data_IF_083827653444
#
_entry.id   IF_083827653444
#
_cell.length_a   1.000
_cell.length_b   1.000
_cell.length_c   1.000
_cell.angle_alpha   90.00
_cell.angle_beta   90.00
_cell.angle_gamma   90.00
#
_symmetry.space_group_name_H-M   'P 1'
#
loop_
_entity.id
_entity.type
_entity.pdbx_description
1 polymer ?
#
# COMPACT_ATOMS: atom_id res chain seq x y z
N UNK A 1 -73.91 4.95 -25.70
CA UNK A 1 -74.62 4.56 -24.93
C UNK A 1 -74.29 4.66 -23.51
N UNK A 2 -74.10 5.65 -23.16
CA UNK A 2 -75.19 5.64 -21.15
C UNK A 2 -74.89 5.11 -20.58
N UNK A 3 -74.24 5.13 -19.26
CA UNK A 3 -74.75 6.21 -18.41
C UNK A 3 -73.63 6.36 -17.21
N UNK A 4 -73.80 7.47 -16.50
CA UNK A 4 -73.00 8.29 -15.77
C UNK A 4 -73.91 7.63 -13.67
N UNK A 5 -73.28 7.55 -13.08
CA UNK A 5 -74.38 7.95 -12.09
C UNK A 5 -73.11 8.30 -10.60
N UNK A 6 -73.06 9.34 -10.22
CA UNK A 6 -72.19 10.39 -8.52
C UNK A 6 -72.97 9.33 -7.55
N UNK A 7 -72.41 9.68 -6.63
CA UNK A 7 -72.81 9.88 -5.52
C UNK A 7 -72.07 9.79 -4.44
N UNK A 8 -70.77 10.51 -3.75
CA UNK A 8 -70.96 11.47 -2.51
C UNK A 8 -70.35 10.56 -1.43
N UNK A 9 -69.27 11.52 -1.27
CA UNK A 9 -69.29 11.86 0.24
C UNK A 9 -69.22 11.28 1.57
N UNK A 10 -68.01 11.04 2.24
CA UNK A 10 -68.26 10.75 4.01
C UNK A 10 -66.54 10.77 4.31
N UNK A 11 -66.11 11.79 5.11
CA UNK A 11 -65.02 12.20 5.53
C UNK A 11 -65.16 11.37 7.04
N UNK A 12 -63.88 10.45 7.21
CA UNK A 12 -63.86 10.16 8.46
C UNK A 12 -62.31 10.36 8.74
N UNK A 13 -62.20 11.19 9.10
CA UNK A 13 -60.79 11.57 9.62
C UNK A 13 -60.06 10.54 10.76
N UNK A 14 -59.34 9.31 10.37
CA UNK A 14 -58.79 8.27 11.39
C UNK A 14 -57.23 8.75 11.03
N UNK A 15 -57.00 9.57 12.22
CA UNK A 15 -54.93 9.95 12.64
C UNK A 15 -54.15 8.15 12.63
N UNK A 16 -53.64 8.22 11.43
CA UNK A 16 -52.43 7.11 12.15
C UNK A 16 -51.34 7.70 11.87
N UNK A 17 -50.77 7.82 13.17
CA UNK A 17 -49.51 8.26 13.51
C UNK A 17 -48.87 6.93 13.08
N UNK A 18 -47.75 7.26 11.72
CA UNK A 18 -47.00 6.88 11.15
C UNK A 18 -45.35 6.63 12.00
N UNK A 19 -44.79 5.89 12.58
CA UNK A 19 -43.47 6.31 13.12
C UNK A 19 -42.24 7.06 12.29
N UNK A 20 -42.18 7.67 12.23
CA UNK A 20 -40.75 8.53 11.86
C UNK A 20 -39.63 7.54 12.28
N UNK A 21 -39.20 6.57 11.00
CA UNK A 21 -37.89 5.95 10.92
C UNK A 21 -37.09 6.95 11.03
N UNK A 22 -36.29 7.33 12.29
CA UNK A 22 -35.22 8.30 12.58
C UNK A 22 -33.94 7.33 11.64
N UNK A 23 -33.82 8.39 10.78
CA UNK A 23 -32.12 7.85 10.32
C UNK A 23 -31.36 8.36 10.80
N UNK A 24 -31.03 7.76 12.01
CA UNK A 24 -29.15 7.95 12.63
C UNK A 24 -28.49 7.61 11.57
N UNK A 25 -28.51 8.74 11.07
CA UNK A 25 -27.10 9.24 9.91
C UNK A 25 -26.23 8.80 11.30
N UNK A 26 -25.15 7.84 11.18
CA UNK A 26 -23.76 7.67 11.49
C UNK A 26 -23.78 8.89 11.27
N UNK A 27 -23.14 10.11 11.87
CA UNK A 27 -21.91 11.04 11.38
C UNK A 27 -20.58 9.69 11.88
N UNK A 28 -19.98 9.68 10.91
CA UNK A 28 -18.67 9.09 11.17
C UNK A 28 -17.24 10.20 12.04
N UNK A 29 -17.45 10.08 13.35
CA UNK A 29 -16.83 10.91 13.60
C UNK A 29 -15.35 11.51 13.56
N UNK A 30 -15.73 13.08 12.77
CA UNK A 30 -14.48 13.60 12.15
C UNK A 30 -13.13 13.83 13.56
N UNK A 31 -13.56 13.12 14.55
CA UNK A 31 -12.62 13.24 15.61
C UNK A 31 -11.36 12.13 15.30
N UNK A 32 -11.28 11.27 15.06
CA UNK A 32 -10.66 10.61 14.70
C UNK A 32 -9.43 10.38 13.45
N UNK A 33 -9.83 10.84 12.64
CA UNK A 33 -9.30 11.53 11.64
C UNK A 33 -7.89 12.58 11.71
N UNK A 34 -8.05 13.59 12.77
CA UNK A 34 -7.50 15.01 13.28
C UNK A 34 -5.86 14.28 14.06
N UNK A 35 -6.81 13.51 15.21
CA UNK A 35 -5.67 12.24 15.84
C UNK A 35 -4.98 11.16 14.61
N UNK A 36 -4.93 11.16 14.11
CA UNK A 36 -4.10 10.45 13.01
C UNK A 36 -3.34 11.37 12.51
N UNK A 37 -3.72 11.83 11.57
CA UNK A 37 -2.87 12.90 11.47
C UNK A 37 -1.79 14.01 12.27
N UNK A 38 -2.25 14.48 13.02
CA UNK A 38 -1.64 14.93 14.01
C UNK A 38 -0.19 13.95 14.93
N UNK A 39 -0.84 12.96 15.01
CA UNK A 39 0.20 11.52 15.33
C UNK A 39 0.84 11.45 14.28
N UNK A 40 0.48 11.62 13.04
CA UNK A 40 1.88 10.90 11.74
C UNK A 40 2.65 11.96 11.66
N UNK A 41 2.28 13.37 11.72
CA UNK A 41 2.87 15.15 11.96
C UNK A 41 3.95 15.02 12.84
N UNK A 42 3.32 14.57 14.39
CA UNK A 42 4.22 14.59 15.52
C UNK A 42 5.61 13.56 14.95
N UNK A 43 5.15 12.34 14.71
CA UNK A 43 6.08 11.01 14.60
C UNK A 43 7.00 11.56 12.95
N UNK A 44 6.75 12.80 12.30
CA UNK A 44 7.88 13.21 11.31
C UNK A 44 8.99 14.09 12.07
N UNK A 45 8.12 14.53 12.69
CA UNK A 45 9.04 15.71 13.68
C UNK A 45 10.42 14.96 14.60
N UNK A 46 9.68 13.68 15.03
CA UNK A 46 10.63 12.56 16.31
C UNK A 46 11.55 12.17 14.76
N UNK A 47 11.65 11.71 13.59
CA UNK A 47 12.01 11.26 12.91
C UNK A 47 13.75 11.95 12.91
N UNK A 48 13.55 13.39 13.30
CA UNK A 48 14.70 14.22 13.28
C UNK A 48 15.43 13.70 14.46
N UNK A 49 14.98 12.99 15.36
CA UNK A 49 15.54 12.90 16.59
C UNK A 49 16.06 11.41 16.52
N UNK A 50 16.62 11.22 15.74
CA UNK A 50 16.55 9.20 15.92
C UNK A 50 17.79 8.92 16.15
N UNK A 51 17.79 7.59 16.50
CA UNK A 51 18.45 6.62 17.13
C UNK A 51 19.18 5.67 15.64
N UNK A 52 20.08 5.96 14.87
CA UNK A 52 20.25 5.57 13.16
C UNK A 52 20.41 3.93 13.30
N UNK A 53 19.96 3.40 14.67
CA UNK A 53 20.11 2.24 13.95
C UNK A 53 18.53 1.46 14.36
N UNK A 54 17.55 2.08 14.20
CA UNK A 54 15.97 2.46 14.43
C UNK A 54 15.18 3.05 13.94
N UNK A 55 15.37 3.62 12.72
CA UNK A 55 14.85 4.57 12.26
C UNK A 55 12.86 4.43 12.27
N UNK A 56 12.32 5.15 12.80
CA UNK A 56 10.73 4.71 12.64
C UNK A 56 10.58 5.61 11.18
N UNK A 57 9.48 4.36 10.81
CA UNK A 57 9.05 3.96 8.97
C UNK A 57 7.80 3.64 8.86
N UNK A 58 7.54 3.91 8.45
CA UNK A 58 5.90 2.70 7.47
C UNK A 58 6.17 2.84 6.22
N UNK A 59 5.88 1.89 5.99
CA UNK A 59 5.30 1.14 4.64
C UNK A 59 6.74 1.66 3.56
N UNK A 60 8.32 0.76 4.37
CA UNK A 60 9.60 1.21 3.52
C UNK A 60 9.63 -0.13 2.54
N UNK A 61 10.60 0.35 1.57
CA UNK A 61 11.20 -0.16 0.55
C UNK A 61 12.25 0.16 0.45
N UNK A 62 12.93 -0.65 -0.14
CA UNK A 62 14.61 -0.69 -0.11
C UNK A 62 15.34 -0.94 -1.88
N UNK A 63 16.72 -0.22 -1.86
CA UNK A 63 16.65 -0.03 -3.04
C UNK A 63 18.75 -0.31 -2.72
N UNK A 64 19.24 -1.22 -3.72
CA UNK A 64 20.65 -0.48 -3.58
C UNK A 64 21.43 0.54 -4.88
N UNK A 65 21.98 1.60 -4.93
CA UNK A 65 22.79 2.34 -5.85
C UNK A 65 24.46 2.74 -5.80
N UNK A 66 24.81 2.16 -6.19
CA UNK A 66 26.67 1.93 -6.09
C UNK A 66 26.62 0.74 -4.92
N UNK A 67 27.36 1.73 -3.81
CA UNK A 67 27.60 1.27 -2.55
C UNK A 67 27.27 1.43 -1.29
N UNK A 68 25.94 2.18 -1.54
CA UNK A 68 24.74 2.61 -0.72
C UNK A 68 23.53 2.06 -1.06
N UNK A 69 22.67 2.11 0.50
CA UNK A 69 21.73 1.07 0.39
C UNK A 69 20.20 2.69 0.68
N UNK A 70 19.58 2.55 -0.06
CA UNK A 70 18.50 3.89 -0.04
C UNK A 70 17.15 2.70 0.23
N UNK A 71 16.21 3.82 1.66
CA UNK A 71 15.11 3.45 2.19
C UNK A 71 13.96 4.55 1.47
N UNK A 72 12.94 4.65 0.69
CA UNK A 72 11.90 5.34 0.92
C UNK A 72 10.71 4.82 1.99
N UNK A 73 10.16 5.69 2.36
CA UNK A 73 9.12 5.41 3.06
C UNK A 73 7.71 6.11 3.37
N UNK A 74 6.71 5.64 3.66
CA UNK A 74 5.69 7.06 4.07
C UNK A 74 6.34 7.92 4.48
N UNK A 75 5.73 9.10 4.11
CA UNK A 75 6.26 10.72 5.11
C UNK A 75 6.24 11.86 4.33
N UNK A 76 6.16 13.01 4.49
CA UNK A 76 5.95 14.13 3.67
C UNK A 76 6.69 14.24 2.72
N UNK A 77 6.73 14.44 1.24
CA UNK A 77 7.06 14.16 -0.07
C UNK A 77 7.54 13.00 -0.28
N UNK A 78 7.14 12.04 0.12
CA UNK A 78 8.16 10.58 0.44
C UNK A 78 9.50 10.63 1.43
N UNK A 79 9.44 10.54 1.94
CA UNK A 79 10.62 10.35 3.22
C UNK A 79 11.42 9.14 2.82
N UNK A 80 13.38 10.03 2.94
CA UNK A 80 14.13 8.65 2.47
C UNK A 80 15.40 8.64 3.52
N UNK A 81 16.18 7.49 3.12
CA UNK A 81 17.20 7.26 4.51
C UNK A 81 18.17 7.03 3.60
N UNK A 82 19.58 6.99 4.03
CA UNK A 82 20.30 6.24 3.24
C UNK A 82 21.35 6.03 4.28
N UNK A 83 21.82 4.44 3.95
CA UNK A 83 22.73 3.31 4.66
C UNK A 83 24.30 2.85 4.20
N UNK A 84 25.45 3.10 4.73
CA UNK A 84 26.27 2.00 3.83
C UNK A 84 26.27 0.53 4.74
N UNK A 85 25.58 0.28 5.19
CA UNK A 85 25.90 -1.55 5.93
C UNK A 85 24.47 -1.44 6.47
N UNK A 86 23.23 -0.86 6.05
CA UNK A 86 21.51 -0.87 6.00
C UNK A 86 21.61 -1.54 7.87
N UNK A 87 22.15 -0.77 8.54
CA UNK A 87 22.28 -0.67 10.14
C UNK A 87 22.25 0.38 10.62
N UNK A 88 22.46 1.64 9.72
CA UNK A 88 22.83 3.14 10.44
C UNK A 88 22.20 3.47 9.33
N UNK A 89 21.07 4.62 9.74
CA UNK A 89 20.39 4.92 8.75
C UNK A 89 20.38 6.35 9.03
N UNK A 90 20.89 7.44 8.00
CA UNK A 90 20.75 8.39 7.86
C UNK A 90 19.42 8.79 6.96
N UNK A 91 18.88 10.16 7.49
CA UNK A 91 17.60 10.75 7.01
C UNK A 91 18.06 11.83 5.94
N UNK A 92 17.34 12.09 4.70
CA UNK A 92 17.49 12.67 3.77
C UNK A 92 16.54 13.45 3.23
N UNK A 93 15.74 13.76 4.19
CA UNK A 93 14.83 14.54 3.71
C UNK A 93 13.75 13.98 2.65
N UNK A 94 12.63 14.59 2.25
CA UNK A 94 12.20 14.25 0.91
C UNK A 94 12.18 14.40 -0.28
N UNK A 95 11.32 12.81 -0.96
CA UNK A 95 12.02 13.11 -2.42
C UNK A 95 11.00 14.54 -3.01
N UNK A 96 9.84 15.19 -2.48
CA UNK A 96 9.56 16.48 -2.75
C UNK A 96 9.76 17.19 -2.24
N UNK A 97 10.16 18.46 -2.24
CA UNK A 97 10.96 19.19 -0.91
C UNK A 97 9.53 20.61 -1.10
N UNK A 98 9.01 20.50 -2.36
CA UNK A 98 7.87 21.10 -2.74
C UNK A 98 6.83 20.13 -3.27
N UNK A 99 5.77 20.13 -2.52
CA UNK A 99 4.86 19.50 -3.02
C UNK A 99 3.47 20.15 -4.54
N UNK A 100 3.54 19.53 -5.13
CA UNK A 100 2.83 19.90 -6.43
C UNK A 100 1.52 20.32 -6.46
N UNK A 101 1.33 21.44 -6.48
CA UNK A 101 -0.46 21.79 -6.22
C UNK A 101 -1.09 20.84 -6.94
N UNK A 102 -1.02 20.20 -8.43
CA UNK A 102 -1.87 19.59 -9.00
C UNK A 102 -2.41 18.28 -8.26
N UNK A 103 -1.06 17.91 -7.30
CA UNK A 103 -1.78 16.74 -6.48
C UNK A 103 -2.64 17.59 -5.14
N UNK A 104 -2.68 18.25 -4.48
CA UNK A 104 -3.70 18.82 -4.14
C UNK A 104 -5.28 19.16 -4.12
N UNK A 105 -5.01 19.65 -6.01
CA UNK A 105 -6.16 19.67 -5.94
C UNK A 105 -6.73 18.65 -6.27
N UNK A 106 -6.31 17.38 -7.09
CA UNK A 106 -6.90 16.20 -7.29
C UNK A 106 -7.16 15.25 -5.75
N UNK A 107 -6.68 15.43 -4.73
CA UNK A 107 -7.04 15.26 -3.53
C UNK A 107 -7.33 15.71 -3.09
N UNK A 108 -8.69 16.14 -2.02
CA UNK A 108 -9.36 16.99 -1.46
C UNK A 108 -8.76 16.55 -0.05
N UNK A 109 -8.35 17.73 0.89
CA UNK A 109 -7.41 17.21 2.37
C UNK A 109 -5.99 16.91 2.22
N UNK A 110 -5.91 16.30 1.05
CA UNK A 110 -4.34 16.19 0.68
C UNK A 110 -3.55 17.48 1.24
N UNK A 111 -2.28 16.81 2.13
CA UNK A 111 -1.37 18.31 2.39
C UNK A 111 0.42 17.73 2.12
N UNK A 112 0.31 16.70 1.89
CA UNK A 112 1.72 15.92 1.18
C UNK A 112 2.37 15.00 1.78
N UNK A 113 1.43 14.59 2.93
CA UNK A 113 2.07 12.97 3.31
C UNK A 113 1.57 12.10 2.53
N UNK A 114 2.42 11.65 1.55
CA UNK A 114 2.74 10.31 0.64
C UNK A 114 2.80 9.66 1.18
N UNK A 115 2.10 8.58 0.71
CA UNK A 115 2.48 6.90 1.15
C UNK A 115 2.96 5.91 0.49
N UNK A 116 3.58 4.39 1.08
CA UNK A 116 3.74 3.40 0.42
C UNK A 116 4.43 3.31 -1.08
N UNK A 117 5.69 3.94 -0.72
CA UNK A 117 6.71 4.14 -2.62
C UNK A 117 6.97 2.99 -2.62
N UNK A 118 7.10 2.42 -4.21
CA UNK A 118 7.85 1.74 -4.59
C UNK A 118 8.68 2.28 -5.67
N UNK A 119 10.30 1.52 -5.99
CA UNK A 119 11.42 1.64 -6.25
C UNK A 119 11.67 1.14 -6.91
N UNK A 120 12.06 1.07 -8.36
CA UNK A 120 12.82 0.24 -9.11
C UNK A 120 14.40 0.97 -10.03
N UNK A 121 14.84 0.41 -10.72
CA UNK A 121 15.93 0.64 -11.95
C UNK A 121 15.82 0.22 -12.72
N UNK A 122 15.46 1.02 -13.97
CA UNK A 122 15.01 0.05 -15.33
C UNK A 122 15.75 1.44 -16.22
N UNK A 123 16.34 0.87 -17.33
CA UNK A 123 16.51 1.67 -18.62
C UNK A 123 17.65 3.14 -18.18
N UNK A 124 18.07 2.73 -17.12
CA UNK A 124 19.07 4.11 -16.75
C UNK A 124 18.60 5.37 -15.75
N UNK A 125 17.05 4.85 -15.48
CA UNK A 125 16.52 5.42 -14.46
C UNK A 125 16.08 4.84 -13.48
N UNK A 126 15.85 5.11 -11.76
CA UNK A 126 15.00 5.12 -11.16
C UNK A 126 13.40 5.22 -11.16
N UNK A 127 12.79 4.72 -11.17
CA UNK A 127 11.33 4.74 -11.08
C UNK A 127 10.79 4.84 -9.75
N UNK A 128 10.49 5.66 -9.27
CA UNK A 128 9.79 5.84 -8.30
C UNK A 128 8.41 6.07 -8.06
N UNK A 129 7.35 5.44 -7.56
CA UNK A 129 6.05 5.04 -7.47
C UNK A 129 5.54 5.24 -6.09
N UNK A 130 4.26 6.41 -6.25
CA UNK A 130 3.97 6.88 -4.79
C UNK A 130 2.62 7.07 -4.54
N UNK A 131 1.70 6.63 -3.02
CA UNK A 131 0.37 6.99 -3.09
C UNK A 131 -0.22 8.53 -2.62
N UNK A 132 -0.63 8.91 -2.89
CA UNK A 132 -1.56 10.33 -2.41
C UNK A 132 -2.89 9.98 -2.24
N UNK A 133 -3.23 10.08 -1.23
CA UNK A 133 -4.90 9.82 -0.93
C UNK A 133 -5.08 10.47 0.76
N UNK A 134 -6.30 10.15 1.13
CA UNK A 134 -6.88 10.57 2.48
C UNK A 134 -7.48 9.53 3.18
N UNK A 135 -7.26 9.31 4.88
CA UNK A 135 -6.66 7.70 5.40
C UNK A 135 -8.72 7.61 5.14
N UNK A 136 -8.87 6.43 5.22
CA UNK A 136 -10.22 5.80 4.77
C UNK A 136 -11.30 6.20 3.62
N UNK A 137 -10.05 6.55 3.06
CA UNK A 137 -10.84 7.07 1.48
C UNK A 137 -10.19 6.10 0.31
N UNK A 138 -11.17 6.14 -0.52
CA UNK A 138 -10.45 5.49 -2.26
C UNK A 138 -10.94 6.71 -3.41
N UNK A 139 -10.93 8.26 -3.15
CA UNK A 139 -10.24 9.00 -3.65
C UNK A 139 -8.75 9.22 -3.72
N UNK A 140 -7.99 8.89 -4.63
CA UNK A 140 -6.40 7.91 -4.18
C UNK A 140 -5.85 8.31 -5.77
N UNK A 141 -4.34 8.39 -5.56
CA UNK A 141 -3.90 8.19 -7.26
C UNK A 141 -2.48 7.69 -6.40
N UNK A 142 -1.98 7.10 -7.70
CA UNK A 142 -0.20 6.22 -7.56
C UNK A 142 0.51 7.43 -8.34
N UNK A 143 1.15 8.25 -7.84
CA UNK A 143 2.25 8.90 -8.67
C UNK A 143 3.23 8.45 -9.26
N UNK A 144 3.74 8.87 -10.07
CA UNK A 144 4.78 8.59 -10.99
C UNK A 144 6.23 9.15 -10.77
N UNK A 145 7.46 9.45 -10.04
CA UNK A 145 8.25 10.11 -10.81
C UNK A 145 10.02 9.67 -11.17
N UNK A 146 10.39 9.89 -12.23
CA UNK A 146 11.75 9.26 -12.11
C UNK A 146 13.24 9.99 -11.88
N UNK A 147 14.48 9.43 -11.74
CA UNK A 147 15.81 10.36 -11.45
C UNK A 147 16.95 9.05 -11.68
N UNK A 148 18.00 10.09 -12.06
CA UNK A 148 19.19 9.19 -12.71
C UNK A 148 19.99 8.69 -11.71
N UNK A 149 19.95 9.42 -10.49
CA UNK A 149 21.07 9.07 -9.46
C UNK A 149 19.82 8.93 -8.40
N UNK A 150 20.77 7.93 -7.17
CA UNK A 150 20.00 8.19 -5.80
C UNK A 150 21.40 9.19 -4.98
N UNK A 151 22.27 9.25 -5.03
CA UNK A 151 22.81 10.49 -4.64
C UNK A 151 23.08 11.64 -5.07
N UNK A 152 22.42 12.64 -3.85
CA UNK A 152 22.02 14.04 -3.44
C UNK A 152 23.30 14.76 -3.48
N UNK A 153 24.45 14.40 -3.72
CA UNK A 153 25.65 15.47 -4.08
C UNK A 153 25.73 14.94 -5.82
N UNK A 154 25.00 14.37 -6.53
CA UNK A 154 25.65 14.41 -7.70
C UNK A 154 24.74 15.25 -8.67
N UNK A 155 25.34 16.37 -9.74
CA UNK A 155 24.58 17.65 -10.53
C UNK A 155 23.32 16.56 -11.78
N UNK A 156 23.51 15.06 -11.39
CA UNK A 156 22.26 14.82 -11.94
C UNK A 156 21.06 14.23 -11.21
N UNK A 157 21.07 14.33 -10.12
CA UNK A 157 19.92 14.05 -9.18
C UNK A 157 19.17 15.12 -9.04
N UNK A 158 17.89 14.94 -9.97
CA UNK A 158 16.69 15.47 -9.60
C UNK A 158 15.21 14.62 -9.66
N UNK A 159 14.49 14.78 -9.33
CA UNK A 159 13.39 13.87 -9.46
C UNK A 159 12.39 14.73 -10.57
N UNK A 160 11.88 13.85 -11.22
CA UNK A 160 10.80 14.46 -12.30
C UNK A 160 10.22 13.54 -12.19
N UNK A 161 8.96 14.52 -11.61
CA UNK A 161 7.32 13.85 -11.89
C UNK A 161 6.86 13.70 -12.84
N UNK A 162 6.40 12.50 -13.05
CA UNK A 162 5.89 12.27 -14.59
C UNK A 162 4.24 11.79 -14.53
N UNK A 163 3.79 12.71 -13.19
CA UNK A 163 2.13 12.36 -12.84
C UNK A 163 1.73 10.98 -12.78
N UNK A 164 0.18 11.22 -12.67
CA UNK A 164 -0.45 9.69 -12.23
C UNK A 164 -0.22 8.33 -13.28
N UNK A 165 -0.09 7.69 -12.56
CA UNK A 165 -0.11 5.97 -13.15
C UNK A 165 -1.63 5.58 -13.33
N UNK A 166 -2.17 5.16 -11.77
CA UNK A 166 -3.84 4.89 -12.04
C UNK A 166 -4.47 5.97 -10.94
N UNK A 167 -5.52 6.30 -11.12
CA UNK A 167 -6.43 6.04 -9.88
C UNK A 167 -7.61 5.83 -9.73
N UNK A 168 -8.34 6.05 -8.36
CA UNK A 168 -9.17 5.34 -7.80
C UNK A 168 -10.25 6.31 -7.21
N UNK A 169 -11.42 6.89 -7.60
CA UNK A 169 -13.00 7.44 -7.84
C UNK A 169 -13.89 6.91 -6.77
N UNK A 170 -14.11 7.39 -5.77
CA UNK A 170 -15.21 6.95 -4.95
C UNK A 170 -16.70 6.89 -6.30
N UNK A 171 -17.56 5.19 -6.27
CA UNK A 171 -18.08 5.48 -6.60
C UNK A 171 -17.97 4.81 -8.64
N UNK A 172 -17.35 5.55 -8.74
CA UNK A 172 -16.59 4.99 -10.46
C UNK A 172 -16.24 3.46 -10.22
N UNK A 173 -15.13 3.58 -8.89
CA UNK A 173 -14.11 2.49 -8.81
C UNK A 173 -13.78 1.55 -7.81
N UNK A 174 -14.01 0.14 -7.71
CA UNK A 174 -13.85 -0.58 -7.20
C UNK A 174 -12.25 -1.48 -6.34
N UNK A 175 -11.57 -0.31 -6.85
CA UNK A 175 -10.29 -0.34 -5.95
C UNK A 175 -9.89 1.06 -5.16
N UNK A 176 -9.03 0.79 -4.39
CA UNK A 176 -8.53 1.96 -3.89
C UNK A 176 -6.74 2.04 -4.52
N UNK A 177 -6.34 3.25 -5.18
CA UNK A 177 -5.06 3.36 -5.67
C UNK A 177 -3.96 4.01 -5.08
N UNK A 178 -3.96 2.84 -4.11
CA UNK A 178 -2.40 3.18 -3.10
C UNK A 178 -1.69 2.00 -3.13
N UNK A 179 -0.35 1.87 -2.43
CA UNK A 179 0.02 0.53 -2.23
C UNK A 179 1.36 -0.05 -3.50
N UNK A 180 1.54 0.62 -4.60
CA UNK A 180 2.08 0.57 -5.56
C UNK A 180 3.30 -0.84 -5.29
N UNK A 181 3.26 -1.51 -6.32
CA UNK A 181 4.71 -2.66 -6.54
C UNK A 181 4.93 -2.88 -8.22
N UNK A 182 5.93 -2.53 -8.50
CA UNK A 182 6.20 -2.82 -9.73
C UNK A 182 7.49 -3.86 -10.18
N UNK A 183 7.07 -4.50 -11.07
CA UNK A 183 8.00 -5.47 -11.15
C UNK A 183 8.29 -5.65 -12.71
N UNK A 184 9.78 -6.37 -13.71
CA UNK A 184 9.77 -6.55 -14.73
C UNK A 184 10.12 -8.38 -14.58
N UNK A 185 9.42 -8.56 -15.86
CA UNK A 185 9.74 -10.14 -16.04
C UNK A 185 10.42 -10.65 -16.76
N UNK A 186 10.53 -11.62 -16.94
CA UNK A 186 11.72 -12.41 -17.27
C UNK A 186 11.84 -11.75 -18.98
N UNK A 187 10.54 -11.34 -19.79
CA UNK A 187 10.98 -11.07 -21.11
C UNK A 187 10.96 -9.76 -21.24
N UNK A 188 11.65 -8.80 -20.01
CA UNK A 188 11.31 -7.24 -20.12
C UNK A 188 10.22 -6.72 -19.76
N UNK A 189 9.10 -6.92 -19.55
CA UNK A 189 7.76 -6.02 -19.84
C UNK A 189 7.46 -5.71 -17.56
N UNK A 190 7.25 -4.71 -17.83
CA UNK A 190 6.62 -4.20 -16.89
C UNK A 190 5.02 -4.80 -16.38
N UNK A 191 5.26 -4.95 -14.95
CA UNK A 191 3.73 -4.89 -14.10
C UNK A 191 3.74 -4.70 -13.02
N UNK A 192 2.43 -3.96 -12.80
CA UNK A 192 2.25 -2.84 -11.76
C UNK A 192 0.93 -3.64 -10.54
N UNK A 193 1.14 -3.92 -9.19
CA UNK A 193 0.29 -4.54 -8.76
C UNK A 193 0.32 -3.23 -7.62
N UNK A 194 -1.64 -2.83 -7.33
CA UNK A 194 -1.48 -1.94 -6.51
C UNK A 194 -3.05 -2.36 -5.39
N UNK A 195 -3.37 -2.11 -4.56
CA UNK A 195 -4.78 -1.38 -3.96
C UNK A 195 -4.51 -2.35 -2.31
N UNK A 196 -5.52 -1.49 -1.28
CA UNK A 196 -6.08 -1.53 -0.45
C UNK A 196 -7.63 -1.57 -0.05
N UNK A 197 -7.57 -2.52 0.59
CA UNK A 197 -9.44 -3.00 0.67
C UNK A 197 -9.96 -2.75 -0.12
N UNK A 198 -11.29 -2.37 -0.34
CA UNK A 198 -12.40 -2.46 -1.40
C UNK A 198 -12.57 -3.69 -2.59
N UNK A 199 -12.11 -3.85 -3.18
CA UNK A 199 -12.06 -4.73 -4.75
C UNK A 199 -10.67 -5.88 -4.85
N UNK A 200 -9.37 -5.62 -3.64
CA UNK A 200 -8.06 -5.89 -3.39
C UNK A 200 -7.56 -5.91 -4.16
N UNK A 201 -5.94 -6.64 -4.54
CA UNK A 201 -5.21 -6.15 -4.93
C UNK A 201 -5.63 -6.79 -6.44
N UNK A 202 -4.94 -5.42 -7.42
CA UNK A 202 -5.20 -5.53 -8.74
C UNK A 202 -3.90 -5.46 -9.58
N UNK A 203 -3.72 -5.87 -10.70
CA UNK A 203 -2.59 -6.40 -11.33
C UNK A 203 -2.88 -6.01 -12.95
N UNK A 204 -1.63 -5.29 -12.95
CA UNK A 204 -1.78 -5.03 -14.91
C UNK A 204 -0.48 -4.70 -15.46
N UNK A 205 -0.55 -4.57 -17.00
CA UNK A 205 0.94 -4.74 -17.30
C UNK A 205 1.09 -3.16 -17.65
N UNK A 206 2.43 -2.68 -17.36
CA UNK A 206 2.54 -1.25 -18.15
C UNK A 206 2.82 -1.61 -19.53
N UNK A 207 3.50 0.62 -19.97
CA UNK A 207 3.89 0.22 -21.36
C UNK A 207 5.17 0.63 -20.82
N UNK A 208 6.34 0.68 -22.13
CA UNK A 208 7.33 0.26 -22.65
C UNK A 208 7.89 1.37 -21.65
N UNK A 209 7.59 2.82 -21.27
CA UNK A 209 8.06 4.09 -20.28
C UNK A 209 7.45 3.92 -19.04
N UNK A 210 6.97 2.82 -18.24
CA UNK A 210 7.03 2.46 -16.93
C UNK A 210 5.90 3.29 -16.43
N UNK A 211 5.34 4.24 -17.17
CA UNK A 211 4.71 5.55 -16.76
C UNK A 211 2.95 5.15 -16.44
N UNK A 212 2.17 4.29 -17.56
CA UNK A 212 1.07 4.19 -17.39
C UNK A 212 0.84 2.50 -17.71
N UNK A 213 -0.48 2.27 -17.62
CA UNK A 213 -1.12 0.91 -17.66
C UNK A 213 -0.77 0.61 -19.51
N UNK A 214 -0.61 -0.25 -19.98
CA UNK A 214 -0.71 -0.71 -21.51
C UNK A 214 -1.94 -0.79 -21.92
N UNK A 215 -1.98 0.02 -23.03
CA UNK A 215 -3.16 -0.57 -23.96
C UNK A 215 -3.60 -1.85 -24.68
N UNK A 216 -4.58 -2.26 -24.81
CA UNK A 216 -5.48 -2.08 -24.02
C UNK A 216 -5.48 -2.69 -22.72
N UNK A 217 -6.41 -1.75 -21.66
CA UNK A 217 -6.19 -2.03 -20.15
C UNK A 217 -6.82 -3.47 -19.83
N UNK A 218 -6.06 -4.37 -19.27
CA UNK A 218 -6.18 -5.69 -18.57
C UNK A 218 -6.31 -5.64 -17.03
N UNK A 219 -7.20 -5.40 -16.22
CA UNK A 219 -6.70 -5.71 -15.13
C UNK A 219 -7.38 -6.96 -14.15
N UNK A 220 -6.47 -7.62 -13.38
CA UNK A 220 -6.82 -8.80 -12.53
C UNK A 220 -6.73 -8.74 -11.76
N UNK A 221 -7.40 -9.23 -10.66
CA UNK A 221 -7.72 -9.34 -9.75
C UNK A 221 -6.90 -10.68 -8.70
N UNK A 222 -5.22 -10.58 -8.18
CA UNK A 222 -4.65 -11.13 -7.74
C UNK A 222 -4.91 -11.54 -6.49
N UNK A 223 -5.01 -11.31 -5.45
CA UNK A 223 -5.60 -11.23 -4.08
C UNK A 223 -6.68 -10.59 -3.42
N UNK A 224 -7.76 -11.33 -2.64
CA UNK A 224 -8.76 -10.43 -1.98
C UNK A 224 -8.56 -11.25 -0.75
N UNK A 225 -9.37 -10.51 0.32
CA UNK A 225 -9.37 -11.67 1.55
C UNK A 225 -10.89 -12.39 1.47
N UNK A 226 -11.26 -13.45 2.37
CA UNK A 226 -12.09 -14.31 2.11
C UNK A 226 -13.18 -13.32 3.08
N UNK A 227 -14.52 -13.16 2.43
CA UNK A 227 -15.57 -12.39 3.38
C UNK A 227 -16.25 -13.07 4.44
N UNK A 228 -15.61 -14.15 4.57
CA UNK A 228 -16.28 -14.88 5.74
C UNK A 228 -15.27 -14.36 7.05
N UNK A 229 -13.99 -14.22 7.09
CA UNK A 229 -12.84 -13.41 7.65
C UNK A 229 -12.60 -12.30 7.96
N UNK A 230 -13.15 -11.13 6.73
CA UNK A 230 -13.08 -10.06 6.43
C UNK A 230 -14.01 -9.83 5.96
N UNK A 231 -15.29 -8.31 6.40
CA UNK A 231 -16.06 -7.70 5.75
C UNK A 231 -15.56 -6.59 4.78
N UNK A 232 -14.69 -5.82 5.57
CA UNK A 232 -13.72 -4.33 5.22
C UNK A 232 -13.17 -5.55 4.03
N UNK A 233 -12.64 -6.00 3.75
CA UNK A 233 -11.45 -6.84 2.88
C UNK A 233 -10.16 -6.19 2.69
N UNK A 234 -9.86 -6.81 4.54
CA UNK A 234 -8.48 -6.06 4.98
C UNK A 234 -7.64 -6.90 4.19
N UNK A 235 -6.92 -6.06 3.15
CA UNK A 235 -5.96 -6.49 2.48
C UNK A 235 -5.31 -5.66 1.57
N UNK A 236 -3.64 -5.47 1.96
CA UNK A 236 -2.85 -4.46 1.56
C UNK A 236 -1.87 -4.74 0.89
N UNK A 237 -0.85 -3.70 0.13
CA UNK A 237 0.57 -3.64 0.31
C UNK A 237 1.14 -4.95 -0.60
N UNK A 238 0.78 -5.03 -1.76
CA UNK A 238 1.22 -6.27 -2.57
C UNK A 238 2.95 -5.56 -2.86
N UNK A 239 3.19 -6.90 -2.91
CA UNK A 239 4.42 -7.36 -3.23
C UNK A 239 5.06 -8.75 -4.24
N UNK A 240 5.24 -8.65 -5.85
CA UNK A 240 5.77 -9.44 -6.02
C UNK A 240 7.11 -9.34 -6.31
N UNK A 241 7.67 -10.99 -5.71
CA UNK A 241 9.57 -11.38 -5.69
C UNK A 241 9.22 -12.50 -6.91
N UNK A 242 10.38 -12.23 -7.47
CA UNK A 242 10.79 -13.72 -8.52
C UNK A 242 12.22 -14.46 -7.87
N UNK A 243 11.66 -15.72 -7.42
CA UNK A 243 12.55 -16.94 -7.78
C UNK A 243 12.80 -17.95 -8.01
N UNK A 244 13.47 -18.30 -8.55
CA UNK A 244 13.54 -19.08 -9.52
C UNK A 244 12.28 -19.34 -10.44
N UNK A 245 11.44 -20.64 -10.14
CA UNK A 245 10.58 -20.76 -11.47
C UNK A 245 9.45 -19.78 -10.75
N UNK A 246 9.46 -19.47 -9.52
CA UNK A 246 8.30 -18.61 -9.36
C UNK A 246 7.89 -17.20 -9.31
N UNK A 247 6.25 -16.65 -9.25
CA UNK A 247 6.72 -15.37 -8.68
C UNK A 247 5.91 -15.16 -7.17
N UNK A 248 6.43 -14.92 -6.47
CA UNK A 248 5.58 -14.82 -4.77
C UNK A 248 5.05 -13.56 -4.63
N UNK A 249 3.49 -13.45 -4.34
CA UNK A 249 3.26 -12.03 -3.96
C UNK A 249 2.97 -12.24 -2.79
N UNK A 250 3.66 -11.15 -2.00
CA UNK A 250 3.51 -11.23 -0.78
C UNK A 250 2.35 -9.99 -0.57
N UNK A 251 1.40 -10.08 0.48
CA UNK A 251 0.55 -8.82 1.08
C UNK A 251 0.44 -9.05 2.38
N UNK A 252 -0.21 -8.20 3.01
CA UNK A 252 -0.38 -7.55 4.53
C UNK A 252 -2.19 -7.31 4.43
N UNK A 253 -2.35 -8.20 5.49
CA UNK A 253 -4.02 -8.36 6.14
C UNK A 253 -3.81 -7.94 7.31
N UNK A 254 -5.45 -7.32 7.48
CA UNK A 254 -5.78 -6.72 8.94
C UNK A 254 -5.26 -5.59 8.94
N UNK A 255 -5.22 -5.25 10.24
CA UNK A 255 -5.26 -4.00 10.43
C UNK A 255 -3.76 -2.99 10.68
N UNK A 256 -3.29 -2.32 10.45
CA UNK A 256 -2.25 -1.34 10.96
C UNK A 256 -2.48 -0.26 11.71
N UNK A 257 -1.56 0.75 12.09
CA UNK A 257 -1.98 1.95 11.99
C UNK A 257 -2.26 2.10 13.86
N UNK A 258 -2.27 1.02 14.72
CA UNK A 258 -3.04 0.92 15.89
C UNK A 258 -1.56 0.88 16.97
N UNK A 259 -0.69 1.12 16.40
CA UNK A 259 0.92 0.79 17.82
C UNK A 259 0.68 -0.93 18.24
N UNK A 260 0.44 -0.71 19.54
CA UNK A 260 0.59 -2.47 20.03
C UNK A 260 -0.70 -3.06 19.86
N UNK A 261 -2.06 -2.14 19.30
CA UNK A 261 -3.22 -2.88 18.80
C UNK A 261 -3.61 -3.34 17.67
N UNK A 262 -2.02 -3.13 16.79
CA UNK A 262 -2.36 -3.18 15.46
C UNK A 262 -2.57 -4.66 15.08
N UNK A 263 -3.11 -5.40 14.09
CA UNK A 263 -3.00 -6.66 13.95
C UNK A 263 -2.77 -6.92 12.64
N UNK A 264 -2.20 -6.23 11.83
CA UNK A 264 -1.14 -6.45 10.73
C UNK A 264 -0.27 -7.53 10.68
N UNK A 265 -0.99 -8.72 9.46
CA UNK A 265 0.09 -9.54 9.20
C UNK A 265 0.18 -9.35 7.72
N UNK A 266 1.66 -10.34 7.49
CA UNK A 266 1.60 -10.78 6.19
C UNK A 266 1.54 -11.90 5.79
N UNK A 267 1.24 -12.34 4.71
CA UNK A 267 0.77 -13.35 4.08
C UNK A 267 1.83 -13.70 2.60
N UNK A 268 1.72 -14.75 2.20
CA UNK A 268 2.25 -15.09 0.73
C UNK A 268 1.43 -16.39 0.21
N UNK A 269 1.54 -15.81 -1.23
CA UNK A 269 1.22 -17.42 -2.22
C UNK A 269 2.19 -16.92 -3.52
N UNK A 270 2.08 -18.05 -4.31
CA UNK A 270 3.36 -17.99 -5.50
C UNK A 270 2.24 -18.46 -6.37
N UNK A 271 3.30 -18.33 -7.97
CA UNK A 271 2.39 -18.76 -9.16
C UNK A 271 3.23 -18.90 -10.22
N UNK A 272 3.45 -19.51 -10.91
CA UNK A 272 4.73 -19.69 -12.19
C UNK A 272 4.42 -18.42 -13.17
N UNK A 273 3.45 -17.85 -13.33
CA UNK A 273 2.78 -17.12 -14.22
C UNK A 273 2.27 -15.47 -13.27
N UNK A 274 2.93 -14.57 -13.35
CA UNK A 274 2.60 -13.13 -13.27
C UNK A 274 1.24 -12.84 -12.72
N UNK A 275 0.44 -13.47 -13.85
CA UNK A 275 -1.23 -13.25 -13.42
C UNK A 275 -1.76 -14.10 -12.68
N UNK A 276 -0.82 -14.89 -12.20
CA UNK A 276 -1.65 -15.79 -11.19
C UNK A 276 -2.06 -17.57 -11.97
N UNK A 277 -2.85 -17.77 -11.36
CA UNK A 277 -3.50 -17.97 -9.49
C UNK A 277 -2.22 -18.31 -8.92
N UNK A 278 -1.69 -16.68 -8.25
CA UNK A 278 -0.97 -17.28 -6.63
C UNK A 278 -2.01 -18.01 -5.62
N UNK A 279 -0.86 -19.24 -5.61
CA UNK A 279 -1.73 -20.38 -4.79
C UNK A 279 -0.74 -19.80 -3.56
N UNK A 280 -1.34 -20.55 -2.46
CA UNK A 280 -0.73 -20.64 -0.84
C UNK A 280 -0.59 -22.36 -0.78
N UNK A 281 -0.05 -22.79 0.12
CA UNK A 281 0.41 -24.26 0.59
C UNK A 281 -0.27 -25.15 0.21
N UNK A 282 -1.77 -24.75 0.99
CA UNK A 282 -2.80 -25.38 0.66
C UNK A 282 -3.59 -25.32 -0.80
N UNK A 283 -2.86 -25.23 -1.92
CA UNK A 283 -3.15 -24.76 -3.13
C UNK A 283 -4.62 -24.20 -3.22
N UNK A 284 -4.95 -23.25 -2.54
CA UNK A 284 -5.87 -22.09 -2.40
C UNK A 284 -5.79 -20.66 -3.04
N UNK A 285 -5.86 -20.23 -3.73
CA UNK A 285 -5.97 -18.97 -4.67
C UNK A 285 -6.03 -18.03 -3.89
N UNK A 286 -4.95 -16.91 -4.01
CA UNK A 286 -5.01 -15.46 -2.89
C UNK A 286 -6.48 -15.19 -3.59
N UNK A 287 -6.55 -15.09 -5.11
CA UNK A 287 -8.07 -14.43 -5.28
C UNK A 287 -9.37 -14.65 -4.06
N UNK A 288 -9.09 -15.55 -3.99
CA UNK A 288 -10.47 -16.68 -3.49
C UNK A 288 -10.02 -16.68 -1.61
N UNK A 289 -9.23 -15.52 -1.08
CA UNK A 289 -8.88 -15.32 0.15
C UNK A 289 -7.79 -16.56 0.59
N UNK A 290 -7.16 -17.33 -0.38
CA UNK A 290 -5.86 -18.06 -0.21
C UNK A 290 -4.54 -17.61 0.30
N UNK A 291 -3.91 -17.70 1.82
CA UNK A 291 -2.60 -17.23 2.10
C UNK A 291 -2.15 -18.34 3.33
N UNK A 292 -0.58 -18.21 2.77
CA UNK A 292 0.18 -18.79 4.04
C UNK A 292 0.51 -17.71 4.77
N UNK A 293 0.53 -17.67 5.66
CA UNK A 293 0.96 -17.23 7.06
C UNK A 293 2.61 -16.74 7.14
N UNK A 294 2.94 -15.43 7.18
CA UNK A 294 4.32 -15.32 7.32
C UNK A 294 4.54 -15.12 8.89
N UNK A 295 5.67 -15.44 9.74
CA UNK A 295 5.59 -14.94 11.18
C UNK A 295 5.79 -12.83 11.16
N UNK A 296 4.90 -12.52 11.93
CA UNK A 296 5.08 -11.13 11.39
C UNK A 296 4.69 -10.71 12.94
N UNK A 297 4.82 -11.04 14.22
CA UNK A 297 4.76 -10.94 15.48
C UNK A 297 6.17 -11.48 16.48
N UNK A 298 6.67 -11.19 17.23
CA UNK A 298 8.00 -11.71 18.18
C UNK A 298 7.27 -11.11 19.47
N UNK A 299 8.48 -11.33 20.89
CA UNK A 299 8.37 -10.76 21.68
C UNK A 299 8.44 -8.93 21.54
N UNK A 300 9.59 -8.68 20.55
CA UNK A 300 10.09 -7.63 20.54
C UNK A 300 8.99 -6.61 19.71
N UNK A 301 8.31 -7.05 18.67
CA UNK A 301 7.56 -6.86 17.49
C UNK A 301 5.64 -6.81 17.54
N UNK A 302 5.44 -6.10 17.25
CA UNK A 302 3.62 -6.75 16.84
C UNK A 302 3.56 -6.19 15.52
N UNK A 303 2.92 -7.13 14.87
CA UNK A 303 2.49 -6.81 13.68
C UNK A 303 2.99 -6.07 12.18
N UNK A 304 4.30 -6.93 11.85
CA UNK A 304 5.06 -6.76 11.18
C UNK A 304 3.87 -6.58 9.90
N UNK A 305 4.57 -5.79 8.38
CA UNK A 305 3.73 -6.02 7.73
C UNK A 305 3.75 -4.86 6.78
N UNK A 306 3.51 -4.75 5.38
CA UNK A 306 3.55 -3.47 4.55
C UNK A 306 5.45 -3.91 3.76
N UNK A 307 5.80 -5.30 3.39
CA UNK A 307 7.06 -5.56 2.84
C UNK A 307 6.80 -5.65 1.85
N UNK A 308 8.39 -5.44 1.51
CA UNK A 308 9.25 -5.03 0.05
C UNK A 308 10.27 -6.80 0.58
N UNK A 309 10.23 -7.24 -0.36
CA UNK A 309 11.56 -8.24 -0.95
C UNK A 309 12.84 -8.15 -2.14
N UNK A 310 14.09 -7.99 -1.59
CA UNK A 310 14.61 -7.56 -2.34
C UNK A 310 15.90 -8.61 -2.61
N UNK A 311 16.70 -8.57 -3.81
CA UNK A 311 17.85 -9.34 -3.23
C UNK A 311 19.29 -8.82 -3.72
N UNK A 312 19.58 -8.34 -2.51
CA UNK A 312 20.67 -7.65 -2.44
C UNK A 312 21.63 -8.27 -1.59
N UNK A 313 23.44 -8.35 -2.57
CA UNK A 313 24.51 -8.92 -2.00
C UNK A 313 24.21 -10.22 -1.92
N UNK A 314 23.49 -11.04 -2.63
CA UNK A 314 23.29 -12.63 -3.06
C UNK A 314 22.63 -13.07 -1.65
N UNK A 315 21.81 -12.09 -0.87
CA UNK A 315 20.83 -12.28 -0.29
C UNK A 315 19.53 -12.33 -0.06
N UNK A 316 18.31 -13.09 -0.20
CA UNK A 316 17.04 -12.23 -0.31
C UNK A 316 16.88 -11.34 1.23
N UNK A 317 16.13 -10.47 0.75
CA UNK A 317 16.15 -9.67 2.25
C UNK A 317 14.68 -9.35 2.35
N UNK A 318 13.89 -9.36 3.54
CA UNK A 318 12.36 -8.30 3.56
C UNK A 318 12.91 -7.11 4.65
N UNK A 319 12.64 -6.02 3.99
CA UNK A 319 12.23 -4.72 4.43
C UNK A 319 10.45 -5.03 4.69
N UNK A 320 10.28 -4.34 6.15
CA UNK A 320 8.87 -4.09 6.52
C UNK A 320 8.84 -3.20 7.68
N UNK A 321 7.91 -2.35 7.64
CA UNK A 321 7.63 -1.89 9.12
C UNK A 321 6.93 -3.17 10.50
N UNK A 322 7.37 -2.44 11.77
CA UNK A 322 6.48 -3.71 12.71
C UNK A 322 6.83 -2.14 13.69
N UNK A 323 5.73 -2.39 15.14
CA UNK A 323 5.67 -1.72 16.18
C UNK A 323 6.10 -2.23 17.18
N UNK A 324 7.05 -1.20 18.32
CA UNK A 324 7.50 -1.69 19.31
C UNK A 324 6.72 -2.70 20.36
N UNK A 325 6.67 -3.41 21.06
CA UNK A 325 5.83 -4.39 21.59
C UNK A 325 5.76 -3.49 23.29
N UNK A 326 7.28 -2.75 23.09
CA UNK A 326 7.30 -1.69 24.23
C UNK A 326 7.20 -0.56 24.04
N UNK A 327 7.14 0.24 22.86
CA UNK A 327 6.86 1.75 22.92
C UNK A 327 5.24 1.82 22.17
N UNK A 328 4.95 0.96 21.27
CA UNK A 328 4.37 0.68 19.71
C UNK A 328 4.10 2.01 18.68
N UNK A 329 5.77 2.52 18.86
CA UNK A 329 6.35 2.92 17.52
C UNK A 329 6.59 2.46 16.49
N UNK A 330 6.17 2.61 15.22
CA UNK A 330 6.77 2.25 14.13
C UNK A 330 8.22 2.20 13.52
N UNK A 331 8.75 0.91 13.83
CA UNK A 331 10.00 0.98 13.34
C UNK A 331 10.15 0.14 12.35
N UNK A 332 11.78 -0.05 11.52
CA UNK A 332 12.30 -0.77 10.26
C UNK A 332 12.48 -1.93 10.95
N UNK A 333 12.30 -3.13 10.05
CA UNK A 333 12.68 -4.26 10.11
C UNK A 333 13.01 -4.96 8.76
N UNK A 334 14.37 -5.19 8.85
CA UNK A 334 15.15 -6.16 7.80
C UNK A 334 15.63 -6.93 8.32
N UNK A 335 15.27 -8.10 7.29
CA UNK A 335 15.50 -10.02 7.80
C UNK A 335 15.81 -10.22 6.39
N UNK A 336 17.16 -11.18 6.64
CA UNK A 336 17.01 -12.38 6.10
C UNK A 336 16.21 -13.39 5.56
N UNK A 337 15.81 -13.20 4.24
CA UNK A 337 14.93 -14.55 4.56
C UNK A 337 15.24 -16.06 4.05
N UNK A 338 14.79 -16.46 4.70
CA UNK A 338 15.37 -18.07 4.86
C UNK A 338 14.02 -18.93 3.49
N UNK A 339 14.72 -19.87 3.23
CA UNK A 339 13.38 -20.83 2.26
C UNK A 339 13.72 -22.20 2.69
N UNK A 340 12.39 -22.48 3.13
CA UNK A 340 12.44 -24.02 3.57
C UNK A 340 12.26 -25.12 2.21
N UNK A 341 12.53 -26.06 2.47
CA UNK A 341 12.74 -27.25 1.33
C UNK A 341 11.36 -27.49 0.13
N UNK A 342 10.34 -26.75 0.67
CA UNK A 342 9.39 -26.67 -0.07
C UNK A 342 9.02 -25.82 -1.03
N UNK A 343 10.08 -24.46 -0.60
CA UNK A 343 10.59 -22.92 -1.75
C UNK A 343 9.40 -21.72 -1.31
N UNK A 344 9.10 -22.08 0.28
CA UNK A 344 8.34 -20.95 1.04
C UNK A 344 9.06 -20.39 1.87
N UNK A 345 8.65 -18.77 2.04
CA UNK A 345 9.62 -18.15 2.88
C UNK A 345 9.51 -18.41 4.79
N UNK A 346 10.45 -18.40 5.09
CA UNK A 346 10.64 -18.52 6.40
C UNK A 346 11.20 -17.15 7.08
N UNK A 347 11.31 -16.21 8.17
CA UNK A 347 11.51 -14.76 8.58
C UNK A 347 11.88 -15.04 10.23
N UNK A 348 12.60 -14.97 10.60
CA UNK A 348 13.03 -14.78 11.93
C UNK A 348 13.07 -13.29 12.77
N UNK A 349 11.84 -12.64 13.23
CA UNK A 349 11.52 -11.36 14.04
C UNK A 349 12.19 -11.09 15.11
#
# INVERSE_FOLDING_TARGET
MKQYILSAILYVLIGTLTPSLARTSHSAESGDYSIHETRFEEQEQARFRHDPTAPMVHDPVLIKCEDKYYLFCTGWGISTFVSDDMKHWKAQGGVFEQIPQWMKDRIPGFRGHMWAPDIIYHNGEYHLYYSCSTFGKNRSFIGHAVNKTLDRSSQEYKWEDRGVVVESIPERDQWNAIDPNVIIDDEGKGWFSFGSFWGGIKLFGLNEDLSKPKEPQAWITIATRDRAESRENAIEAPFIYKRGEYYYLFVSIDFCCRGKNSAYRMVVGRSKDIKGPYLDDSGKAMSRGGSKPIKSSSEKWVAAGHCGVHHIDGKDILVAHAYSAQSGESQLIIKEIEWDEDGWPDIEL
#
